data_IF_006454879991
#
_entry.id   IF_006454879991
#
_cell.length_a   1.000
_cell.length_b   1.000
_cell.length_c   1.000
_cell.angle_alpha   90.00
_cell.angle_beta   90.00
_cell.angle_gamma   90.00
#
_symmetry.space_group_name_H-M   'P 1'
#
loop_
_entity.id
_entity.type
_entity.pdbx_description
1 polymer ?
#
# COMPACT_ATOMS: atom_id res chain seq x y z
N UNK A 1 -61.61 37.57 5.28
CA UNK A 1 -62.72 36.98 5.29
C UNK A 1 -62.51 35.83 5.98
N UNK A 2 -63.35 35.76 7.20
CA UNK A 2 -63.87 34.97 7.55
C UNK A 2 -63.77 33.78 7.91
N UNK A 3 -63.22 33.34 9.48
CA UNK A 3 -63.85 33.26 10.68
C UNK A 3 -65.33 32.12 9.94
N UNK A 4 -65.29 30.61 11.38
CA UNK A 4 -65.71 30.99 12.51
C UNK A 4 -65.56 29.75 13.11
N UNK A 5 -65.12 28.74 14.42
CA UNK A 5 -66.19 28.72 15.27
C UNK A 5 -66.81 27.94 15.23
N UNK A 6 -67.05 26.73 16.26
CA UNK A 6 -67.50 26.54 17.79
C UNK A 6 -67.57 25.23 18.20
N UNK A 7 -66.82 25.03 19.55
CA UNK A 7 -67.28 24.68 20.87
C UNK A 7 -68.73 23.55 20.85
N UNK A 8 -68.66 22.77 21.75
CA UNK A 8 -69.55 22.12 22.15
C UNK A 8 -68.56 21.18 23.59
N UNK A 9 -69.46 21.39 24.97
CA UNK A 9 -68.67 21.09 25.90
C UNK A 9 -69.99 19.72 26.44
N UNK A 10 -69.70 18.58 27.21
CA UNK A 10 -70.82 19.04 28.35
C UNK A 10 -69.98 17.59 29.00
N UNK A 11 -69.83 17.36 30.32
CA UNK A 11 -69.91 16.16 31.52
C UNK A 11 -71.09 16.40 32.34
N UNK A 12 -71.32 15.31 32.97
CA UNK A 12 -70.74 14.68 33.79
C UNK A 12 -71.35 13.26 34.32
N UNK A 13 -70.53 12.60 35.64
CA UNK A 13 -71.14 11.92 36.73
C UNK A 13 -71.15 10.46 36.52
N UNK A 14 -71.03 9.92 36.88
CA UNK A 14 -70.45 9.39 38.52
C UNK A 14 -70.49 8.11 39.03
N UNK A 15 -69.64 7.22 39.51
CA UNK A 15 -70.45 6.13 39.80
C UNK A 15 -68.82 4.95 40.43
N UNK A 16 -68.62 4.95 41.57
CA UNK A 16 -67.87 4.33 42.70
C UNK A 16 -67.51 3.26 42.62
N UNK A 17 -66.50 3.19 43.29
CA UNK A 17 -65.19 2.00 43.68
C UNK A 17 -65.83 0.65 44.23
N UNK A 18 -65.16 -0.21 43.61
CA UNK A 18 -65.11 -1.68 44.65
C UNK A 18 -63.36 -2.10 44.74
N UNK A 19 -62.60 -2.00 45.65
CA UNK A 19 -61.78 -3.13 45.97
C UNK A 19 -61.29 -4.46 45.98
N UNK A 20 -60.61 -4.69 45.58
CA UNK A 20 -60.08 -6.23 46.24
C UNK A 20 -59.26 -6.91 44.83
N UNK A 21 -57.85 -7.73 45.37
CA UNK A 21 -56.90 -7.36 45.58
C UNK A 21 -55.04 -7.86 45.09
N UNK A 22 -54.35 -7.29 45.48
CA UNK A 22 -53.05 -7.32 44.94
C UNK A 22 -53.07 -9.09 44.45
N UNK A 23 -52.13 -9.40 43.37
CA UNK A 23 -51.73 -10.67 43.28
C UNK A 23 -50.10 -9.85 42.70
N UNK A 24 -48.76 -10.57 43.03
CA UNK A 24 -47.80 -10.40 42.28
C UNK A 24 -47.60 -10.51 40.86
N UNK A 25 -47.23 -9.07 39.94
CA UNK A 25 -46.53 -9.11 38.74
C UNK A 25 -45.67 -9.67 38.42
N UNK A 26 -45.17 -11.11 38.12
CA UNK A 26 -43.88 -11.63 37.64
C UNK A 26 -43.61 -11.01 36.77
N UNK A 27 -42.25 -10.69 36.76
CA UNK A 27 -41.79 -9.36 36.12
C UNK A 27 -41.04 -10.15 34.76
N UNK A 28 -41.78 -10.17 33.93
CA UNK A 28 -41.62 -10.43 32.77
C UNK A 28 -39.91 -10.08 31.76
N UNK A 29 -39.01 -10.78 32.33
CA UNK A 29 -37.78 -9.90 31.18
C UNK A 29 -38.22 -9.75 29.81
N UNK A 30 -37.96 -9.22 29.69
CA UNK A 30 -38.30 -8.30 27.87
C UNK A 30 -37.05 -9.10 27.75
N UNK A 31 -37.02 -9.71 26.74
CA UNK A 31 -35.42 -10.25 25.84
C UNK A 31 -35.21 -9.01 24.85
N UNK A 32 -34.43 -8.70 25.27
CA UNK A 32 -33.52 -7.85 23.83
C UNK A 32 -33.38 -8.72 23.01
N UNK A 33 -34.00 -8.24 21.58
CA UNK A 33 -33.94 -8.46 20.84
C UNK A 33 -32.83 -8.10 19.82
N UNK A 34 -31.59 -8.85 19.40
CA UNK A 34 -30.41 -8.12 18.98
C UNK A 34 -30.70 -7.37 17.82
N UNK A 35 -30.24 -6.08 18.38
CA UNK A 35 -30.29 -5.09 17.58
C UNK A 35 -29.28 -5.61 16.18
N UNK A 36 -30.00 -5.32 15.18
CA UNK A 36 -29.00 -5.46 14.03
C UNK A 36 -27.88 -4.69 13.57
N UNK A 37 -26.68 -5.54 13.66
CA UNK A 37 -25.96 -4.31 13.54
C UNK A 37 -25.99 -3.60 12.70
N UNK A 38 -26.07 -1.80 12.45
CA UNK A 38 -26.11 -1.44 11.46
C UNK A 38 -24.92 -1.41 10.36
N UNK A 39 -24.97 -1.68 9.18
CA UNK A 39 -23.63 -2.05 8.82
C UNK A 39 -23.15 -0.76 8.18
N UNK A 40 -21.75 -1.28 8.49
CA UNK A 40 -20.62 -0.43 8.76
C UNK A 40 -19.77 -0.42 7.28
N UNK A 41 -19.68 1.29 7.15
CA UNK A 41 -18.64 1.05 5.92
C UNK A 41 -17.45 1.23 6.17
N UNK A 42 -16.64 0.54 5.18
CA UNK A 42 -15.19 0.81 4.63
C UNK A 42 -14.83 1.41 3.79
N UNK A 43 -13.88 2.61 3.61
CA UNK A 43 -13.42 2.99 2.58
C UNK A 43 -11.90 3.10 2.58
N UNK A 44 -11.25 2.22 1.65
CA UNK A 44 -10.08 2.17 1.63
C UNK A 44 -9.31 2.31 -0.09
N UNK A 45 -8.36 3.78 0.11
CA UNK A 45 -7.66 3.70 -0.91
C UNK A 45 -6.01 2.96 -0.96
N UNK A 46 -5.66 2.68 -2.44
CA UNK A 46 -4.76 1.40 -2.24
C UNK A 46 -4.02 1.34 -3.65
N UNK A 47 -2.96 0.96 -3.40
CA UNK A 47 -2.05 0.78 -4.53
C UNK A 47 -1.84 -0.61 -5.36
N UNK A 48 -2.60 -1.52 -4.32
CA UNK A 48 -2.10 -2.77 -4.98
C UNK A 48 -2.82 -2.63 -6.20
N UNK A 49 -2.30 -4.37 -6.79
CA UNK A 49 -2.88 -4.59 -8.12
C UNK A 49 -4.11 -5.25 -7.97
N UNK A 50 -4.78 -5.58 -8.60
CA UNK A 50 -6.13 -5.84 -8.39
C UNK A 50 -6.26 -7.42 -8.21
N UNK A 51 -5.26 -8.26 -8.50
CA UNK A 51 -5.52 -9.60 -7.76
C UNK A 51 -5.37 -9.27 -6.46
N UNK A 52 -4.09 -8.51 -5.77
CA UNK A 52 -4.37 -8.56 -4.33
C UNK A 52 -5.41 -8.57 -3.91
N UNK A 53 -5.97 -7.16 -4.45
CA UNK A 53 -7.38 -6.70 -3.59
C UNK A 53 -8.15 -7.69 -3.96
N UNK A 54 -8.71 -8.72 -4.89
CA UNK A 54 -9.19 -9.51 -5.43
C UNK A 54 -9.30 -10.96 -4.21
N UNK A 55 -7.88 -11.15 -3.53
CA UNK A 55 -7.69 -12.31 -3.26
C UNK A 55 -7.71 -11.77 -1.62
N UNK A 56 -7.83 -10.53 -1.63
CA UNK A 56 -7.94 -9.98 0.29
C UNK A 56 -9.21 -9.54 0.99
N UNK A 57 -9.86 -8.78 -0.16
CA UNK A 57 -11.10 -7.93 0.34
C UNK A 57 -12.46 -9.00 0.75
N UNK A 58 -12.50 -9.85 0.08
CA UNK A 58 -13.42 -11.24 -0.12
C UNK A 58 -13.32 -12.18 1.44
N UNK A 59 -11.67 -12.60 1.75
CA UNK A 59 -11.66 -13.13 2.96
C UNK A 59 -12.17 -12.05 4.02
N UNK A 60 -11.63 -10.83 4.19
CA UNK A 60 -12.18 -9.87 5.11
C UNK A 60 -13.57 -9.58 5.18
N UNK A 61 -14.24 -9.86 3.94
CA UNK A 61 -15.91 -9.73 4.14
C UNK A 61 -16.42 -10.69 4.93
N UNK A 62 -16.02 -11.88 4.34
CA UNK A 62 -16.41 -13.19 4.94
C UNK A 62 -16.28 -13.20 6.68
N UNK A 63 -15.31 -12.47 6.55
CA UNK A 63 -14.68 -13.09 8.76
C UNK A 63 -15.58 -11.32 9.33
N UNK A 64 -16.36 -10.88 8.34
CA UNK A 64 -16.53 -9.46 8.69
C UNK A 64 -17.94 -8.97 7.80
N UNK A 65 -19.64 -10.04 7.96
CA UNK A 65 -20.53 -9.34 6.65
C UNK A 65 -21.20 -8.20 6.51
N UNK A 66 -20.73 -7.75 8.10
CA UNK A 66 -21.41 -6.39 8.55
C UNK A 66 -20.74 -5.52 7.93
N UNK A 67 -19.81 -5.66 7.80
CA UNK A 67 -18.55 -4.50 7.17
C UNK A 67 -18.94 -4.20 5.26
N UNK A 68 -19.09 -3.49 4.44
CA UNK A 68 -19.28 -3.07 3.12
C UNK A 68 -18.24 -2.23 3.09
N UNK A 69 -17.11 -2.94 2.36
CA UNK A 69 -15.70 -2.61 2.03
C UNK A 69 -16.14 -2.08 0.30
N UNK A 70 -15.52 -0.56 0.14
CA UNK A 70 -15.15 -0.41 -0.95
C UNK A 70 -13.76 0.17 -1.20
N UNK A 71 -13.27 -0.32 -1.87
CA UNK A 71 -11.88 0.27 -2.44
C UNK A 71 -11.43 1.18 -3.52
N UNK A 72 -10.81 2.04 -3.54
CA UNK A 72 -10.62 2.84 -4.67
C UNK A 72 -9.12 2.41 -5.21
N UNK A 73 -8.83 2.27 -6.05
CA UNK A 73 -7.63 1.52 -6.80
C UNK A 73 -6.70 2.78 -7.30
N UNK A 74 -5.78 3.22 -7.33
CA UNK A 74 -4.86 4.44 -7.57
C UNK A 74 -3.44 4.58 -7.40
N UNK A 75 -2.69 5.35 -7.88
CA UNK A 75 -0.73 5.31 -7.98
C UNK A 75 -0.58 5.52 -6.51
N UNK A 76 0.08 4.93 -6.18
CA UNK A 76 0.69 5.72 -4.58
C UNK A 76 0.99 7.02 -4.64
N UNK A 77 1.55 7.66 -5.55
CA UNK A 77 1.38 9.47 -5.23
C UNK A 77 0.16 9.63 -5.36
N UNK A 78 -1.00 9.29 -6.15
CA UNK A 78 -2.43 10.26 -6.19
C UNK A 78 -3.04 9.72 -4.85
N UNK A 79 -2.71 8.31 -4.37
CA UNK A 79 -2.91 8.12 -2.68
C UNK A 79 -2.87 9.37 -2.02
N UNK A 80 -1.80 9.89 -1.87
CA UNK A 80 -0.97 10.56 -1.07
C UNK A 80 -1.66 12.06 -1.12
N UNK A 81 -1.40 12.65 -2.59
CA UNK A 81 -2.43 14.40 -2.91
C UNK A 81 -3.70 14.32 -2.50
N UNK A 82 -4.31 13.10 -2.64
CA UNK A 82 -5.86 12.97 -2.34
C UNK A 82 -6.01 12.68 -1.03
N UNK A 83 -5.14 11.89 -0.42
CA UNK A 83 -5.83 12.06 1.22
C UNK A 83 -5.43 13.78 1.97
N UNK A 84 -4.13 14.04 1.48
CA UNK A 84 -3.80 15.39 1.40
C UNK A 84 -4.82 16.32 1.39
N UNK A 85 -5.25 16.52 -0.02
CA UNK A 85 -6.25 17.76 -0.48
C UNK A 85 -7.45 17.47 0.37
N UNK A 86 -8.08 15.80 1.07
CA UNK A 86 -8.89 15.71 1.59
C UNK A 86 -8.88 15.82 3.04
N UNK A 87 -7.85 16.50 3.32
CA UNK A 87 -7.75 16.60 4.95
C UNK A 87 -8.71 16.70 5.61
N UNK A 88 -9.29 18.00 5.23
CA UNK A 88 -10.66 18.73 6.04
C UNK A 88 -11.94 18.05 5.87
N UNK A 89 -12.02 17.12 5.19
CA UNK A 89 -13.12 16.48 4.79
C UNK A 89 -12.68 14.75 4.38
N UNK A 90 -12.06 13.88 5.40
CA UNK A 90 -11.51 12.47 4.84
C UNK A 90 -12.41 12.01 3.97
N UNK A 91 -12.24 11.28 2.61
CA UNK A 91 -13.03 10.78 2.08
C UNK A 91 -12.54 8.46 2.09
N UNK A 92 -11.72 8.76 2.72
CA UNK A 92 -10.90 7.34 2.89
C UNK A 92 -11.11 6.89 4.76
N UNK A 93 -10.99 5.90 4.90
CA UNK A 93 -10.93 5.48 6.04
C UNK A 93 -9.37 4.79 6.06
N UNK A 94 -9.27 4.36 5.33
CA UNK A 94 -7.51 3.32 5.52
C UNK A 94 -7.06 3.62 4.07
N UNK A 95 -5.59 3.73 4.21
CA UNK A 95 -4.51 4.02 3.27
C UNK A 95 -3.70 2.40 3.32
N UNK A 96 -3.74 1.43 2.14
CA UNK A 96 -3.46 0.12 1.88
C UNK A 96 -2.25 0.15 0.77
N UNK A 97 -0.71 0.21 1.17
CA UNK A 97 0.26 -0.18 0.22
C UNK A 97 0.45 1.72 -0.24
N UNK A 98 1.27 2.34 0.96
CA UNK A 98 1.85 3.40 0.92
C UNK A 98 3.23 2.85 1.30
N UNK A 99 4.31 3.62 0.55
CA UNK A 99 6.09 3.79 0.50
C UNK A 99 6.02 3.78 1.77
N UNK A 100 6.97 3.19 2.71
CA UNK A 100 7.68 4.17 3.58
C UNK A 100 7.82 5.62 3.49
N UNK A 101 8.68 5.93 3.09
CA UNK A 101 9.09 7.83 2.60
C UNK A 101 7.44 8.45 2.57
N UNK A 102 6.53 7.70 1.55
CA UNK A 102 5.25 8.53 1.86
C UNK A 102 4.50 8.14 3.13
N UNK A 103 4.37 7.44 3.63
CA UNK A 103 4.37 6.54 5.20
C UNK A 103 4.65 7.69 6.49
N UNK A 104 5.70 8.08 6.17
CA UNK A 104 6.47 9.20 6.89
C UNK A 104 6.03 10.68 6.69
N UNK A 105 5.94 11.16 5.35
CA UNK A 105 5.55 12.33 4.96
C UNK A 105 4.31 12.40 5.61
N UNK A 106 3.01 11.40 5.67
CA UNK A 106 1.90 11.64 5.54
C UNK A 106 1.87 11.62 6.95
N UNK A 107 2.43 10.99 8.22
CA UNK A 107 2.42 11.24 9.38
C UNK A 107 2.95 12.28 9.79
N UNK A 108 3.77 12.86 9.12
CA UNK A 108 4.84 13.95 9.63
C UNK A 108 3.64 15.63 9.16
N UNK A 109 2.81 15.63 8.47
CA UNK A 109 1.59 16.29 8.15
C UNK A 109 0.53 16.30 8.76
N UNK A 110 0.20 15.05 9.54
CA UNK A 110 -0.80 15.13 10.57
C UNK A 110 -1.74 14.59 9.60
N UNK A 111 -1.65 13.59 8.45
CA UNK A 111 -2.40 12.76 7.61
C UNK A 111 -3.54 11.40 8.02
N UNK A 112 -2.51 10.97 9.23
CA UNK A 112 -2.38 9.54 9.49
C UNK A 112 -2.73 9.73 11.17
N UNK A 113 -3.67 8.60 11.70
CA UNK A 113 -4.21 8.96 12.53
C UNK A 113 -3.02 7.79 13.35
N UNK A 114 -3.04 7.65 15.37
CA UNK A 114 -2.27 6.99 16.20
C UNK A 114 -3.51 5.51 16.38
N UNK A 115 -3.07 4.66 15.98
CA UNK A 115 -3.39 3.17 16.54
C UNK A 115 -2.21 2.18 16.73
N UNK A 116 -2.37 1.62 17.79
CA UNK A 116 -1.54 0.63 18.33
C UNK A 116 -2.29 -0.60 17.98
N UNK A 117 -1.92 -1.39 17.30
CA UNK A 117 -2.43 -3.19 16.88
C UNK A 117 -2.06 -4.32 18.05
N UNK A 118 -2.64 -5.14 17.66
CA UNK A 118 -2.25 -6.38 18.57
C UNK A 118 -0.92 -6.78 18.63
N UNK A 119 -0.46 -6.80 16.80
CA UNK A 119 1.00 -7.52 16.88
C UNK A 119 2.19 -6.07 16.40
N UNK A 120 1.49 -4.86 16.74
CA UNK A 120 2.42 -4.01 16.74
C UNK A 120 3.80 -3.63 17.34
N UNK A 121 4.17 -4.81 18.22
CA UNK A 121 5.38 -5.27 19.03
C UNK A 121 6.07 -6.14 18.09
N UNK A 122 5.53 -7.30 17.39
CA UNK A 122 5.93 -7.96 16.20
C UNK A 122 6.86 -7.26 14.91
N UNK A 123 6.59 -5.77 15.04
CA UNK A 123 7.06 -5.17 13.76
C UNK A 123 8.34 -4.60 14.16
N UNK A 124 9.70 -4.45 13.64
CA UNK A 124 10.72 -3.85 13.84
C UNK A 124 10.48 -2.52 13.88
N UNK A 125 11.44 -1.73 14.64
CA UNK A 125 11.53 -0.34 14.76
C UNK A 125 11.41 0.16 13.39
N UNK A 126 12.43 -0.11 12.59
CA UNK A 126 12.35 0.22 11.04
C UNK A 126 11.47 -0.28 10.37
N UNK A 127 10.41 -0.65 10.50
CA UNK A 127 9.13 -0.79 9.76
C UNK A 127 7.95 -0.67 10.26
N UNK A 128 7.83 0.89 11.07
CA UNK A 128 6.99 1.46 11.81
C UNK A 128 7.12 2.61 12.27
N UNK A 129 6.30 3.38 12.17
CA UNK A 129 6.34 4.79 13.21
C UNK A 129 6.73 4.84 14.40
N UNK A 130 7.00 5.68 15.30
CA UNK A 130 7.24 5.83 16.81
C UNK A 130 6.19 6.04 17.16
N UNK A 131 5.58 6.61 17.01
CA UNK A 131 4.01 6.90 17.50
C UNK A 131 2.84 6.01 16.77
N UNK A 132 2.77 5.16 16.21
CA UNK A 132 2.34 4.17 15.70
C UNK A 132 0.77 4.85 14.95
N UNK A 133 1.57 5.50 13.84
CA UNK A 133 0.71 6.25 13.04
C UNK A 133 0.72 5.37 11.45
N UNK A 134 1.74 4.44 11.37
CA UNK A 134 1.75 3.55 10.12
C UNK A 134 2.89 2.24 10.79
N UNK A 135 2.04 1.20 10.18
CA UNK A 135 2.85 -0.13 9.90
C UNK A 135 3.36 -0.31 8.86
N UNK A 136 4.99 -0.78 8.54
CA UNK A 136 5.13 -1.85 7.08
C UNK A 136 4.44 -2.82 7.03
N UNK A 137 3.63 -3.61 6.09
CA UNK A 137 2.88 -4.71 5.97
C UNK A 137 3.54 -5.76 5.23
N UNK A 138 4.54 -5.28 4.44
CA UNK A 138 5.70 -6.45 3.42
C UNK A 138 6.52 -5.75 3.52
N UNK A 139 7.73 -6.65 2.58
CA UNK A 139 9.15 -6.37 2.33
C UNK A 139 9.20 -6.23 0.45
N UNK A 140 9.42 -4.86 0.22
CA UNK A 140 9.30 -5.24 -1.33
C UNK A 140 10.77 -4.80 -1.85
N UNK A 141 11.76 -6.09 -2.17
CA UNK A 141 13.40 -5.74 -2.93
C UNK A 141 12.74 -5.31 -4.50
N UNK A 142 13.82 -4.45 -4.29
CA UNK A 142 14.10 -3.57 -5.35
C UNK A 142 15.30 -4.15 -6.29
N UNK A 143 14.71 -4.46 -7.38
CA UNK A 143 16.00 -5.34 -8.31
C UNK A 143 15.74 -5.29 -10.22
N UNK A 144 16.83 -5.68 -10.68
CA UNK A 144 17.01 -5.63 -12.36
C UNK A 144 15.81 -6.42 -12.70
N UNK A 145 14.79 -6.09 -13.49
CA UNK A 145 14.19 -6.90 -14.50
C UNK A 145 14.30 -7.27 -15.68
N UNK A 146 14.19 -8.55 -16.51
CA UNK A 146 14.63 -8.91 -17.27
C UNK A 146 13.46 -9.94 -18.39
N UNK A 147 13.65 -10.10 -19.61
CA UNK A 147 13.21 -11.00 -20.33
C UNK A 147 13.79 -11.91 -20.64
N UNK A 148 13.70 -12.86 -19.96
CA UNK A 148 14.06 -14.60 -20.00
C UNK A 148 14.05 -14.91 -21.19
N UNK A 149 13.31 -14.73 -22.18
CA UNK A 149 13.56 -15.36 -23.52
C UNK A 149 14.47 -14.46 -24.56
N UNK A 150 14.84 -13.41 -24.29
CA UNK A 150 15.27 -12.33 -25.43
C UNK A 150 16.74 -12.24 -24.46
N UNK A 151 16.77 -12.48 -23.30
CA UNK A 151 17.88 -12.18 -22.59
C UNK A 151 18.41 -13.11 -21.41
N UNK A 152 19.88 -13.88 -21.38
CA UNK A 152 20.39 -15.06 -20.63
C UNK A 152 20.81 -14.26 -19.36
N UNK A 153 20.23 -14.97 -17.51
CA UNK A 153 20.90 -14.63 -17.14
C UNK A 153 22.11 -14.24 -16.72
N UNK A 154 22.98 -15.07 -17.83
CA UNK A 154 24.28 -14.43 -17.20
C UNK A 154 24.61 -13.17 -18.15
N UNK A 155 24.00 -12.52 -18.67
CA UNK A 155 23.73 -11.70 -19.99
C UNK A 155 23.27 -9.98 -19.26
N UNK A 156 22.63 -10.68 -18.58
CA UNK A 156 21.78 -9.43 -18.12
C UNK A 156 22.48 -8.43 -16.79
N UNK A 157 22.80 -7.30 -16.59
CA UNK A 157 23.15 -6.40 -15.56
C UNK A 157 23.01 -7.68 -14.03
N UNK A 158 24.32 -7.65 -13.89
CA UNK A 158 24.28 -8.38 -12.47
C UNK A 158 24.42 -7.17 -11.23
N UNK A 159 24.79 -6.04 -11.65
CA UNK A 159 24.65 -4.73 -10.16
C UNK A 159 24.12 -3.65 -11.49
N UNK A 160 23.63 -2.56 -10.37
CA UNK A 160 23.06 -0.98 -10.65
C UNK A 160 23.96 -0.82 -11.75
N UNK A 161 25.29 -0.39 -11.99
CA UNK A 161 26.10 0.30 -12.72
C UNK A 161 26.55 -0.97 -13.79
N UNK A 162 26.27 -1.49 -14.11
CA UNK A 162 26.26 -2.41 -15.21
C UNK A 162 24.58 -2.09 -16.11
N UNK A 163 23.96 -1.12 -15.61
CA UNK A 163 22.40 -0.80 -16.73
C UNK A 163 23.42 0.34 -17.11
N UNK A 164 24.10 0.74 -16.92
CA UNK A 164 25.05 2.01 -17.68
C UNK A 164 25.67 1.60 -18.86
N UNK A 165 26.02 0.45 -19.08
CA UNK A 165 26.64 0.21 -20.07
C UNK A 165 25.68 -0.03 -21.85
N UNK A 166 26.65 0.74 -22.68
CA UNK A 166 25.98 1.34 -24.00
C UNK A 166 25.63 -0.37 -24.50
N UNK A 167 25.52 -0.96 -24.11
CA UNK A 167 25.43 -2.33 -24.77
C UNK A 167 23.57 -2.02 -24.59
N UNK A 168 23.13 -1.45 -23.38
CA UNK A 168 21.94 -1.68 -22.65
C UNK A 168 21.35 -0.47 -23.77
N UNK A 169 21.66 0.48 -24.31
CA UNK A 169 21.24 1.17 -25.26
C UNK A 169 19.71 1.45 -26.12
N UNK A 170 18.89 1.90 -25.70
CA UNK A 170 17.44 1.41 -26.25
C UNK A 170 16.59 -0.30 -25.58
N UNK A 171 17.04 -0.69 -24.53
CA UNK A 171 17.22 -1.93 -24.41
C UNK A 171 15.48 -1.62 -22.83
N UNK A 172 15.76 -0.32 -22.70
CA UNK A 172 15.37 -0.69 -21.03
C UNK A 172 13.87 0.58 -21.38
N UNK A 173 12.76 -0.10 -20.98
CA UNK A 173 11.46 0.15 -20.41
C UNK A 173 11.59 0.94 -18.83
N UNK A 174 11.48 1.67 -18.16
CA UNK A 174 10.86 2.37 -16.99
C UNK A 174 9.58 2.34 -16.99
N UNK A 175 8.83 2.25 -15.82
CA UNK A 175 7.26 2.84 -15.64
C UNK A 175 7.98 4.20 -15.25
N UNK A 176 6.88 5.07 -15.55
CA UNK A 176 6.32 6.58 -15.26
C UNK A 176 6.95 6.50 -13.79
N UNK A 177 8.13 7.62 -13.99
CA UNK A 177 8.15 7.14 -12.04
C UNK A 177 7.85 7.72 -11.34
N UNK A 178 7.12 9.03 -11.64
CA UNK A 178 6.81 9.88 -10.70
C UNK A 178 5.59 9.65 -10.17
N UNK A 179 4.35 8.89 -10.70
CA UNK A 179 3.39 7.79 -10.22
C UNK A 179 3.67 6.75 -9.60
N UNK A 180 5.01 6.16 -9.34
CA UNK A 180 5.54 4.75 -9.17
C UNK A 180 5.99 4.88 -7.78
N UNK A 181 5.65 4.20 -6.85
CA UNK A 181 6.24 4.22 -5.43
C UNK A 181 7.69 3.18 -5.53
N UNK A 182 7.66 1.95 -6.16
CA UNK A 182 8.56 1.69 -6.52
C UNK A 182 9.82 2.11 -7.28
N UNK A 183 9.56 3.26 -8.57
CA UNK A 183 10.48 3.98 -8.97
C UNK A 183 11.01 4.93 -8.62
N UNK A 184 10.20 5.45 -8.04
CA UNK A 184 10.24 6.88 -6.72
C UNK A 184 11.87 6.45 -5.93
N UNK A 185 11.33 5.18 -5.20
CA UNK A 185 12.12 4.41 -4.46
C UNK A 185 13.70 4.07 -5.01
N UNK A 186 13.11 3.50 -6.43
CA UNK A 186 14.40 3.24 -6.94
C UNK A 186 15.48 4.37 -7.04
N UNK A 187 14.80 5.73 -7.90
CA UNK A 187 15.79 6.62 -8.33
C UNK A 187 16.23 7.19 -6.90
N UNK A 188 15.75 7.60 -5.71
CA UNK A 188 15.89 7.96 -4.80
C UNK A 188 16.80 7.56 -4.00
N UNK A 189 16.91 6.13 -4.16
CA UNK A 189 18.46 5.03 -3.93
C UNK A 189 19.34 5.80 -4.51
N UNK A 190 18.85 5.57 -5.79
CA UNK A 190 20.52 5.66 -6.67
C UNK A 190 21.03 7.44 -6.47
N UNK A 191 20.22 8.47 -6.30
CA UNK A 191 20.46 9.70 -5.78
C UNK A 191 21.36 9.18 -4.33
N UNK A 192 20.80 9.09 -3.43
CA UNK A 192 21.45 8.76 -2.05
C UNK A 192 22.60 8.23 -2.00
N UNK A 193 22.39 7.03 -3.24
CA UNK A 193 23.77 6.13 -2.97
C UNK A 193 25.08 6.50 -3.42
N UNK A 194 25.02 7.28 -4.56
CA UNK A 194 25.81 8.12 -5.38
C UNK A 194 26.27 9.29 -4.69
N UNK A 195 25.43 10.18 -4.56
CA UNK A 195 25.83 11.45 -3.58
C UNK A 195 25.43 11.49 -2.44
N UNK A 196 25.00 11.05 -1.53
CA UNK A 196 24.90 10.94 -0.36
C UNK A 196 23.57 11.86 0.29
N UNK A 197 23.64 12.47 1.15
CA UNK A 197 22.53 13.55 2.13
C UNK A 197 22.25 14.70 1.35
N UNK A 198 23.74 15.31 0.78
CA UNK A 198 24.64 16.76 0.89
C UNK A 198 24.23 17.02 -0.82
N UNK A 199 25.06 16.05 -1.48
CA UNK A 199 25.16 16.72 -2.95
C UNK A 199 24.48 15.00 -3.77
N UNK A 200 23.20 15.97 -4.41
CA UNK A 200 22.67 14.79 -5.26
C UNK A 200 23.77 14.93 -6.58
N UNK A 201 24.08 15.50 -6.77
CA UNK A 201 25.01 15.62 -8.22
C UNK A 201 25.21 14.33 -8.86
N UNK A 202 26.14 13.34 -8.09
CA UNK A 202 26.60 12.32 -8.62
C UNK A 202 25.53 11.27 -8.83
N UNK A 203 24.52 11.26 -7.91
CA UNK A 203 23.04 10.68 -8.09
C UNK A 203 22.65 11.16 -9.80
N UNK A 204 22.41 12.76 -9.65
CA UNK A 204 21.61 12.43 -11.28
C UNK A 204 22.92 12.41 -12.40
N UNK A 205 24.11 12.41 -12.39
CA UNK A 205 24.90 11.75 -13.42
C UNK A 205 24.56 9.96 -13.50
N UNK A 206 23.82 9.49 -12.22
CA UNK A 206 23.93 8.13 -12.86
C UNK A 206 22.96 8.06 -13.71
N UNK A 207 21.39 8.87 -13.18
CA UNK A 207 20.38 8.97 -13.50
C UNK A 207 20.23 9.11 -15.47
N UNK A 208 21.02 10.68 -15.28
CA UNK A 208 20.97 10.67 -16.81
C UNK A 208 21.37 9.56 -17.75
N UNK A 209 22.74 9.25 -16.98
CA UNK A 209 23.44 7.62 -17.88
C UNK A 209 22.11 6.93 -18.20
N UNK A 210 21.61 6.32 -17.11
CA UNK A 210 20.04 5.30 -17.09
C UNK A 210 19.49 5.87 -18.19
N UNK A 211 19.23 6.91 -18.11
CA UNK A 211 18.04 7.89 -18.89
C UNK A 211 18.66 7.71 -20.61
N UNK A 212 19.70 7.54 -20.77
CA UNK A 212 20.40 7.48 -22.23
C UNK A 212 20.36 6.22 -22.79
N UNK A 213 20.19 5.22 -21.82
CA UNK A 213 19.80 4.02 -22.06
C UNK A 213 18.24 3.52 -22.12
N UNK A 214 17.64 4.52 -21.88
CA UNK A 214 16.23 4.27 -21.34
C UNK A 214 15.55 4.58 -22.46
N UNK A 215 14.67 3.40 -23.53
CA UNK A 215 14.01 3.61 -24.80
C UNK A 215 12.96 4.66 -24.20
N UNK A 216 11.71 4.05 -22.92
CA UNK A 216 10.92 4.77 -23.04
C UNK A 216 10.62 4.61 -21.80
N UNK A 217 9.41 5.44 -21.00
CA UNK A 217 8.68 5.72 -19.87
C UNK A 217 7.61 5.21 -20.09
N UNK A 218 6.98 3.75 -19.47
CA UNK A 218 5.68 3.20 -19.77
C UNK A 218 4.54 3.82 -18.84
N UNK A 219 3.79 4.36 -19.42
CA UNK A 219 2.75 5.12 -18.37
C UNK A 219 1.85 4.49 -17.45
N UNK A 220 1.95 2.77 -17.20
CA UNK A 220 1.24 2.15 -16.43
C UNK A 220 1.95 0.74 -15.91
N UNK A 221 1.76 -0.28 -14.91
CA UNK A 221 2.48 -1.81 -15.07
C UNK A 221 2.13 -2.59 -16.28
N UNK A 222 0.98 -2.57 -16.51
CA UNK A 222 0.28 -2.90 -18.00
C UNK A 222 0.85 -2.97 -18.78
N UNK A 223 1.49 -1.50 -19.02
CA UNK A 223 2.41 -1.38 -20.34
C UNK A 223 3.03 -1.75 -20.44
N UNK A 224 4.23 -1.41 -19.13
CA UNK A 224 5.51 -1.83 -18.62
C UNK A 224 5.74 -3.47 -19.45
N UNK A 225 4.49 -4.34 -18.75
CA UNK A 225 4.89 -5.44 -19.13
C UNK A 225 4.66 -5.98 -20.20
N UNK A 226 3.47 -5.29 -20.92
CA UNK A 226 3.46 -6.12 -22.19
C UNK A 226 4.31 -5.25 -23.52
N UNK A 227 4.92 -4.31 -22.62
CA UNK A 227 6.17 -4.09 -24.18
C UNK A 227 7.62 -5.11 -23.59
N UNK A 228 7.70 -5.24 -22.38
CA UNK A 228 8.59 -6.08 -22.44
C UNK A 228 8.55 -7.78 -22.82
N UNK A 229 7.59 -7.83 -22.71
CA UNK A 229 6.52 -9.41 -23.18
C UNK A 229 6.81 -9.46 -24.69
N UNK A 230 6.64 -8.37 -25.36
CA UNK A 230 6.80 -8.25 -26.85
C UNK A 230 7.96 -7.45 -27.61
N UNK A 231 9.37 -7.59 -26.47
CA UNK A 231 10.73 -7.84 -26.63
C UNK A 231 10.78 -6.20 -27.36
N UNK A 232 10.21 -5.33 -27.26
CA UNK A 232 10.07 -4.17 -27.61
C UNK A 232 11.31 -3.54 -26.62
N UNK A 233 11.46 -3.70 -25.02
CA UNK A 233 12.58 -3.88 -24.59
C UNK A 233 13.38 -4.98 -23.36
N UNK A 234 14.10 -5.45 -23.45
CA UNK A 234 14.66 -6.80 -22.47
C UNK A 234 14.66 -6.40 -20.80
N UNK A 235 14.70 -5.08 -20.70
CA UNK A 235 15.55 -4.76 -19.07
C UNK A 235 14.07 -3.94 -18.53
N UNK A 236 14.15 -3.45 -17.38
CA UNK A 236 13.76 -2.90 -16.20
C UNK A 236 13.87 -2.92 -15.05
N UNK A 237 13.57 -1.98 -14.63
CA UNK A 237 14.08 -2.12 -12.45
C UNK A 237 12.29 -2.02 -11.88
N UNK A 238 12.74 -3.31 -11.59
CA UNK A 238 11.04 -2.99 -10.84
C UNK A 238 10.96 -4.03 -9.41
N UNK A 239 9.96 -4.27 -8.77
CA UNK A 239 9.84 -5.30 -7.31
C UNK A 239 9.82 -6.38 -7.49
N UNK A 240 10.57 -7.24 -6.64
CA UNK A 240 11.00 -8.56 -6.84
C UNK A 240 9.75 -9.39 -6.91
N UNK A 241 8.23 -8.68 -6.01
CA UNK A 241 7.28 -9.86 -5.90
C UNK A 241 6.27 -9.64 -7.28
N UNK A 242 6.31 -8.73 -7.82
CA UNK A 242 5.25 -8.18 -8.89
C UNK A 242 5.81 -9.15 -10.00
N UNK A 243 7.60 -9.27 -10.06
CA UNK A 243 8.05 -9.84 -11.23
C UNK A 243 7.27 -11.62 -10.70
N UNK A 244 7.84 -11.55 -9.65
CA UNK A 244 7.45 -13.37 -8.96
C UNK A 244 6.33 -13.60 -9.49
N UNK A 245 5.13 -12.28 -9.48
CA UNK A 245 3.52 -12.44 -9.72
C UNK A 245 3.14 -13.15 -11.22
N UNK A 246 3.74 -11.92 -12.39
CA UNK A 246 4.16 -12.12 -13.48
C UNK A 246 4.54 -13.63 -13.98
N UNK A 247 6.25 -13.85 -13.58
CA UNK A 247 6.64 -15.41 -13.84
C UNK A 247 5.76 -16.39 -13.55
N UNK A 248 5.10 -16.51 -12.36
CA UNK A 248 4.76 -17.47 -11.45
C UNK A 248 3.17 -17.58 -11.80
N UNK A 249 2.14 -16.72 -11.76
CA UNK A 249 1.20 -16.79 -11.60
C UNK A 249 0.47 -16.57 -13.33
N UNK A 250 1.14 -15.48 -13.93
CA UNK A 250 0.52 -15.05 -15.29
C UNK A 250 1.46 -15.37 -16.46
N UNK A 251 2.26 -16.42 -16.49
CA UNK A 251 3.02 -17.41 -16.89
C UNK A 251 4.22 -16.17 -17.90
N UNK A 252 4.14 -14.74 -17.53
CA UNK A 252 4.97 -14.23 -18.47
C UNK A 252 6.87 -14.80 -18.56
N UNK A 253 7.28 -13.81 -19.32
CA UNK A 253 8.72 -14.65 -19.81
C UNK A 253 9.84 -13.11 -18.95
N UNK A 254 9.39 -13.56 -17.54
CA UNK A 254 10.34 -12.44 -17.04
C UNK A 254 10.94 -13.08 -15.84
N UNK A 255 12.21 -12.51 -15.63
CA UNK A 255 13.06 -13.08 -14.32
C UNK A 255 13.83 -11.59 -13.74
N UNK A 256 14.28 -11.87 -12.65
CA UNK A 256 15.26 -10.88 -12.36
C UNK A 256 16.76 -11.33 -11.82
N UNK A 257 17.40 -9.95 -11.35
CA UNK A 257 18.63 -10.18 -11.58
C UNK A 257 18.94 -9.75 -9.68
N UNK A 258 18.96 -9.63 -8.38
CA UNK A 258 19.32 -9.36 -7.21
C UNK A 258 20.95 -8.81 -7.43
N UNK A 259 20.75 -7.37 -7.16
CA UNK A 259 21.62 -6.40 -7.38
C UNK A 259 22.91 -7.08 -6.48
N UNK A 260 24.21 -7.35 -6.77
CA UNK A 260 24.94 -7.56 -6.08
C UNK A 260 25.49 -6.48 -5.14
N UNK A 261 25.56 -5.26 -5.35
CA UNK A 261 25.83 -4.20 -4.22
C UNK A 261 24.68 -4.20 -3.45
N UNK A 262 23.36 -4.69 -3.84
CA UNK A 262 22.32 -4.85 -2.47
C UNK A 262 21.43 -3.87 -3.34
N UNK A 263 19.85 -4.06 -3.06
CA UNK A 263 18.77 -3.92 -3.11
C UNK A 263 18.13 -2.93 -2.20
N UNK A 264 17.24 -1.51 -2.92
CA UNK A 264 16.63 -0.82 -1.68
C UNK A 264 15.85 -2.21 -1.58
N UNK A 265 15.20 -1.58 0.02
CA UNK A 265 14.04 -2.82 0.31
C UNK A 265 13.09 -1.84 0.82
N UNK A 266 12.23 -1.30 0.01
CA UNK A 266 11.15 -0.83 -0.13
C UNK A 266 10.13 -1.22 1.05
N UNK A 267 9.71 -0.78 2.31
CA UNK A 267 9.08 -1.10 2.75
C UNK A 267 7.56 -0.33 2.54
N UNK A 268 6.43 -1.57 2.18
CA UNK A 268 5.28 -1.43 2.01
C UNK A 268 4.05 -0.96 3.05
N UNK A 269 3.49 -0.41 3.64
CA UNK A 269 2.55 -0.27 4.61
C UNK A 269 1.21 0.04 4.47
N UNK A 270 0.83 0.56 5.86
CA UNK A 270 -0.72 0.81 5.54
C UNK A 270 -0.90 1.83 7.09
N UNK A 271 -2.32 2.67 6.62
CA UNK A 271 -2.01 3.47 7.91
C UNK A 271 -3.64 4.05 8.13
N UNK A 272 -4.31 4.15 9.19
CA UNK A 272 -5.62 4.86 9.08
C UNK A 272 -5.66 6.14 8.97
N UNK A 273 -6.31 6.96 7.70
CA UNK A 273 -6.63 8.03 7.89
C UNK A 273 -7.10 8.76 8.94
N UNK A 274 -6.29 10.57 9.05
CA UNK A 274 -6.68 10.74 10.12
C UNK A 274 -8.52 11.57 10.13
N UNK A 275 -8.77 11.85 10.89
CA UNK A 275 -10.68 11.40 10.95
C UNK A 275 -10.82 10.68 10.18
N UNK A 276 -10.87 9.47 10.03
CA UNK A 276 -11.53 8.14 9.47
C UNK A 276 -12.60 8.28 10.08
N UNK A 277 -14.11 8.45 9.24
CA UNK A 277 -15.45 7.79 9.57
C UNK A 277 -15.95 6.51 10.17
N UNK A 278 -14.64 5.32 9.61
CA UNK A 278 -15.63 3.82 9.89
C UNK A 278 -14.08 3.74 10.84
N UNK A 279 -13.53 4.23 12.17
CA UNK A 279 -12.69 3.61 12.55
C UNK A 279 -12.79 2.22 13.04
N UNK A 280 -13.80 1.37 13.64
CA UNK A 280 -14.24 0.74 13.99
C UNK A 280 -13.29 -0.54 13.27
N UNK A 281 -14.27 0.02 11.46
CA UNK A 281 -13.79 -1.19 10.81
C UNK A 281 -12.49 -1.09 9.97
N UNK A 282 -12.10 -0.18 10.22
CA UNK A 282 -10.36 0.36 9.85
C UNK A 282 -9.54 0.05 10.85
N UNK A 283 -9.86 -0.14 12.19
CA UNK A 283 -9.40 -1.34 12.88
C UNK A 283 -9.12 -2.66 12.31
N UNK A 284 -10.67 -3.46 12.76
CA UNK A 284 -10.61 -4.58 12.32
C UNK A 284 -9.80 -5.53 10.54
N UNK A 285 -10.11 -4.16 9.87
CA UNK A 285 -9.60 -4.60 8.49
C UNK A 285 -7.75 -4.26 8.72
N UNK A 286 -7.07 -3.19 9.50
CA UNK A 286 -5.50 -3.67 10.13
C UNK A 286 -5.19 -4.39 10.66
N UNK A 287 -6.16 -4.93 11.75
CA UNK A 287 -6.24 -6.72 12.38
C UNK A 287 -5.57 -7.32 11.66
N UNK A 288 -6.79 -7.92 10.80
CA UNK A 288 -6.74 -8.81 9.40
C UNK A 288 -5.64 -8.65 8.65
N UNK A 289 -5.22 -7.44 7.92
CA UNK A 289 -4.16 -7.76 7.34
C UNK A 289 -3.00 -7.89 7.88
N UNK A 290 -2.79 -7.96 8.59
CA UNK A 290 -1.87 -8.55 9.92
C UNK A 290 -1.98 -9.85 10.42
N UNK A 291 -2.72 -10.66 9.96
CA UNK A 291 -3.27 -12.19 10.79
C UNK A 291 -1.99 -12.61 10.23
N UNK A 292 -1.21 -13.75 11.00
CA UNK A 292 -0.26 -14.18 10.96
C UNK A 292 -0.13 -15.40 9.72
N UNK A 293 -1.33 -16.20 10.16
CA UNK A 293 -1.89 -16.96 8.71
C UNK A 293 -2.23 -16.27 7.33
N UNK A 294 -2.87 -15.26 7.64
CA UNK A 294 -3.15 -14.50 6.09
C UNK A 294 -1.76 -14.29 5.20
N UNK A 295 -0.68 -13.32 6.54
CA UNK A 295 0.57 -13.32 6.01
C UNK A 295 1.57 -14.42 5.18
N UNK A 296 1.33 -15.61 5.97
CA UNK A 296 1.86 -16.63 5.36
C UNK A 296 1.46 -17.32 4.19
N UNK A 297 -0.04 -17.31 4.43
CA UNK A 297 -1.00 -17.77 2.59
C UNK A 297 -0.52 -16.66 1.74
N UNK A 298 -0.30 -15.13 1.98
CA UNK A 298 0.28 -14.25 1.45
C UNK A 298 1.38 -14.53 0.50
N UNK A 299 2.19 -15.08 1.63
CA UNK A 299 3.73 -15.51 1.47
C UNK A 299 3.49 -16.23 0.35
N UNK A 300 3.27 -17.50 0.14
CA UNK A 300 3.09 -18.53 -0.20
C UNK A 300 2.14 -18.04 -2.09
N UNK A 301 0.79 -17.68 -2.16
CA UNK A 301 0.28 -17.21 -3.34
C UNK A 301 0.63 -16.42 -3.78
N UNK A 302 0.93 -14.80 -3.11
CA UNK A 302 1.52 -13.51 -3.94
C UNK A 302 2.92 -13.34 -3.56
N UNK A 303 3.80 -14.20 -3.18
CA UNK A 303 5.47 -13.35 -3.08
C UNK A 303 5.56 -12.41 -1.96
N UNK A 304 4.34 -12.11 -1.23
CA UNK A 304 4.76 -11.23 -0.32
C UNK A 304 5.99 -11.96 1.15
N UNK A 305 6.49 -10.72 1.18
CA UNK A 305 7.67 -10.75 2.22
C UNK A 305 6.97 -10.06 4.11
N UNK A 306 6.41 -11.11 4.84
CA UNK A 306 6.12 -10.60 5.74
C UNK A 306 6.69 -9.69 6.47
N UNK A 307 6.70 -8.13 7.29
CA UNK A 307 7.50 -7.69 8.53
C UNK A 307 7.56 -8.39 9.75
N UNK A 308 6.25 -8.91 9.84
CA UNK A 308 6.24 -9.35 11.53
C UNK A 308 7.26 -10.99 11.35
N UNK A 309 7.86 -10.47 13.33
CA UNK A 309 9.29 -11.36 13.77
C UNK A 309 8.61 -12.40 14.42
N UNK A 310 7.38 -12.42 14.42
CA UNK A 310 6.98 -13.90 15.43
C UNK A 310 6.30 -14.78 14.94
N UNK A 311 6.21 -14.48 13.14
CA UNK A 311 6.01 -15.29 12.05
C UNK A 311 7.05 -16.50 12.39
N UNK A 312 6.46 -17.92 12.35
CA UNK A 312 7.91 -19.53 12.84
C UNK A 312 8.34 -19.51 10.93
N UNK A 313 9.57 -19.19 11.24
CA UNK A 313 10.13 -19.52 9.76
C UNK A 313 9.90 -21.09 9.31
N UNK A 314 9.31 -22.16 10.15
CA UNK A 314 8.52 -23.15 9.79
C UNK A 314 7.68 -23.12 8.90
N UNK A 315 6.71 -22.12 9.43
CA UNK A 315 5.79 -21.91 8.40
C UNK A 315 5.41 -21.18 7.42
N UNK A 316 6.70 -20.53 6.83
CA UNK A 316 7.06 -19.39 5.86
C UNK A 316 7.35 -20.49 4.46
N UNK A 317 6.74 -20.37 3.24
CA UNK A 317 7.38 -20.78 2.36
C UNK A 317 8.93 -21.37 1.90
N UNK A 318 9.14 -22.37 1.40
CA UNK A 318 10.10 -22.55 0.49
C UNK A 318 11.07 -21.61 -0.15
N UNK A 319 10.18 -21.05 -1.02
CA UNK A 319 11.24 -19.97 -2.03
C UNK A 319 11.39 -19.00 -0.84
N UNK A 320 10.79 -18.60 -0.19
CA UNK A 320 11.16 -17.37 1.27
C UNK A 320 12.34 -17.85 1.89
N UNK A 321 11.86 -19.32 2.80
CA UNK A 321 13.57 -19.79 2.90
C UNK A 321 14.88 -19.41 2.64
N UNK A 322 14.95 -19.31 1.22
CA UNK A 322 15.94 -19.31 0.54
C UNK A 322 16.44 -17.86 0.34
N UNK A 323 15.70 -17.47 1.02
CA UNK A 323 15.68 -15.54 -0.21
C UNK A 323 16.51 -14.88 0.91
N UNK A 324 17.98 -14.79 1.11
CA UNK A 324 18.68 -13.76 1.28
C UNK A 324 18.25 -12.39 1.34
N UNK A 325 18.07 -11.53 1.89
CA UNK A 325 17.87 -9.82 1.57
C UNK A 325 19.30 -8.99 1.85
N UNK A 326 20.12 -8.76 0.99
CA UNK A 326 21.20 -8.22 1.03
C UNK A 326 20.39 -6.56 0.63
N UNK A 327 20.19 -5.61 1.80
CA UNK A 327 19.41 -4.08 2.12
C UNK A 327 21.46 -3.48 1.27
N UNK A 328 20.16 -2.35 0.39
CA UNK A 328 21.65 -1.17 0.39
C UNK A 328 21.04 0.08 1.48
N UNK A 329 22.23 0.11 1.54
CA UNK A 329 22.74 1.11 3.15
C UNK A 329 22.07 2.25 2.81
N UNK A 330 20.87 2.77 3.33
CA UNK A 330 19.95 3.74 2.81
C UNK A 330 19.74 4.73 3.91
N UNK A 331 19.45 5.83 4.09
CA UNK A 331 18.50 6.70 4.94
C UNK A 331 17.54 7.16 4.85
N UNK A 332 16.73 6.46 5.07
CA UNK A 332 14.74 6.27 4.95
C UNK A 332 14.14 7.93 5.02
N UNK A 333 14.90 8.69 6.20
CA UNK A 333 14.42 9.69 6.53
C UNK A 333 15.41 10.81 5.86
N UNK A 334 16.18 10.69 4.98
CA UNK A 334 16.79 11.56 4.26
C UNK A 334 15.69 11.53 2.83
N UNK A 335 15.87 10.15 2.75
CA UNK A 335 15.12 9.96 0.96
C UNK A 335 13.66 10.28 1.42
N UNK A 336 13.02 10.34 2.56
CA UNK A 336 11.32 10.98 2.43
C UNK A 336 11.85 12.19 2.40
N UNK A 337 12.55 12.95 2.81
CA UNK A 337 12.57 14.37 3.04
C UNK A 337 12.74 14.98 1.81
N UNK A 338 13.45 14.11 1.00
CA UNK A 338 14.40 14.84 -0.28
C UNK A 338 13.80 14.30 -2.05
N UNK A 339 12.85 12.86 -1.71
CA UNK A 339 12.48 12.57 -2.23
C UNK A 339 11.77 13.67 -3.63
N UNK A 340 10.95 14.40 -3.04
CA UNK A 340 9.86 15.42 -3.95
C UNK A 340 10.90 15.78 -4.84
N UNK A 341 12.31 16.88 -3.79
CA UNK A 341 12.85 17.62 -4.68
C UNK A 341 13.71 16.60 -5.59
N UNK A 342 14.27 15.53 -5.20
CA UNK A 342 15.10 14.55 -6.76
C UNK A 342 14.37 14.36 -7.58
N UNK A 343 13.27 14.11 -7.39
CA UNK A 343 12.31 13.47 -8.44
C UNK A 343 11.60 15.10 -9.54
N UNK A 344 11.34 15.79 -8.83
CA UNK A 344 11.03 17.10 -9.51
C UNK A 344 12.38 17.15 -10.35
N UNK A 345 13.56 17.61 -9.74
CA UNK A 345 14.74 18.21 -10.85
C UNK A 345 14.68 16.61 -11.65
N UNK A 346 14.83 15.58 -11.57
CA UNK A 346 15.05 14.67 -12.89
C UNK A 346 13.50 14.96 -13.53
N UNK A 347 12.48 14.95 -13.56
CA UNK A 347 11.64 15.47 -14.35
C UNK A 347 12.16 16.05 -15.30
N UNK A 348 12.57 17.74 -14.55
CA UNK A 348 12.57 18.53 -15.37
C UNK A 348 14.12 18.84 -16.22
N UNK A 349 15.36 18.06 -15.68
CA UNK A 349 16.84 18.31 -16.11
C UNK A 349 16.97 16.55 -16.56
N UNK A 350 16.40 15.69 -16.58
CA UNK A 350 16.81 14.69 -17.01
C UNK A 350 15.72 13.85 -17.76
N UNK A 351 14.96 13.98 -17.56
CA UNK A 351 13.81 12.88 -18.39
C UNK A 351 13.68 12.96 -19.45
N UNK A 352 14.36 12.23 -20.23
CA UNK A 352 13.96 12.18 -21.77
C UNK A 352 15.54 12.78 -22.30
N UNK A 353 16.22 13.49 -21.91
CA UNK A 353 17.45 14.19 -22.39
C UNK A 353 18.60 13.59 -21.83
N UNK A 354 18.94 12.79 -21.17
CA UNK A 354 20.59 11.67 -21.33
C UNK A 354 20.99 11.12 -22.57
N UNK A 355 20.17 11.41 -23.35
CA UNK A 355 20.90 11.05 -25.09
C UNK A 355 21.00 11.80 -25.75
N UNK A 356 21.09 13.07 -25.39
CA UNK A 356 21.15 14.42 -26.35
C UNK A 356 22.13 15.14 -25.83
#
# INVERSE_FOLDING_TARGET
>A
MTAVTACGSAVPSGGQATKQPDKPAESAKSAETPKASEKQKLVIYTARDKNVVDEIVPKFKEKNPNVDVEVLTMGAQQIMERVRGEKANPQADFWWGGTQSSLMTAADEGLLESFKPSFGDSIPALYKDAKDRWYGEMLLPEVIMYNSKALKKEDAPQDWDDLLDAKYKGKIIIRGVLASGTMRTIYSAMVFKEGGATDPKKGYDWLKKLDANTKEYAQDPTNLYLKLAREEGTLSLWNMQDIMIQKELQKQPFDFIYPKSGAPILVDGVGIVKGAKNMDAAKKFYEFLFDSKLRVELAEKLFQIPTRTDISKDTLPAWLKGVELKPMQLDWTVMANKEKDWMQYWDENIRGKGGK
#
